data_IF_576186883466
#
_entry.id   IF_576186883466
#
_cell.length_a   1.000
_cell.length_b   1.000
_cell.length_c   1.000
_cell.angle_alpha   90.00
_cell.angle_beta   90.00
_cell.angle_gamma   90.00
#
_symmetry.space_group_name_H-M   'P 1'
#
loop_
_entity.id
_entity.type
_entity.pdbx_description
1 polymer ?
#
# COMPACT_ATOMS: atom_id res chain seq x y z
N UNK A 1 32.12 32.51 15.41
CA UNK A 1 31.98 31.08 15.27
C UNK A 1 30.40 31.18 15.13
N UNK A 2 30.12 30.62 13.67
CA UNK A 2 28.81 30.37 13.11
C UNK A 2 28.40 29.27 13.77
N UNK A 3 27.52 29.49 14.00
CA UNK A 3 26.24 28.08 14.13
C UNK A 3 25.03 28.18 13.27
N UNK A 4 25.25 27.44 11.97
CA UNK A 4 24.44 26.97 11.17
C UNK A 4 23.82 26.43 11.37
N UNK A 5 22.29 27.13 10.89
CA UNK A 5 21.34 26.64 10.87
C UNK A 5 21.11 25.20 9.91
N UNK A 6 20.45 24.20 10.79
CA UNK A 6 20.16 23.13 9.97
C UNK A 6 18.83 22.93 9.45
N UNK A 7 19.13 23.79 8.26
CA UNK A 7 17.74 23.82 7.25
C UNK A 7 17.61 21.93 6.53
N UNK A 8 17.30 21.26 7.46
CA UNK A 8 17.23 19.81 7.29
C UNK A 8 15.97 19.65 7.35
N UNK A 9 15.24 19.36 5.92
CA UNK A 9 13.53 18.96 5.84
C UNK A 9 13.08 18.07 6.62
N UNK A 10 11.94 17.63 7.02
CA UNK A 10 11.27 16.56 7.73
C UNK A 10 11.21 15.40 7.66
N UNK A 11 11.85 14.07 8.27
CA UNK A 11 12.16 13.16 8.11
C UNK A 11 11.05 12.74 6.78
N UNK A 12 11.26 12.55 5.59
CA UNK A 12 9.63 12.10 4.86
C UNK A 12 10.00 10.26 5.09
N UNK A 13 8.75 10.13 6.25
CA UNK A 13 8.67 8.64 5.91
C UNK A 13 8.72 8.05 4.94
N UNK A 14 9.88 7.42 4.30
CA UNK A 14 9.99 6.44 3.35
C UNK A 14 8.93 5.51 3.00
N UNK A 15 8.09 4.90 2.13
CA UNK A 15 7.21 4.68 2.11
C UNK A 15 7.72 2.93 2.32
N UNK A 16 7.24 1.85 3.45
CA UNK A 16 7.68 1.16 3.41
C UNK A 16 7.38 0.09 1.89
N UNK A 17 8.13 -0.50 1.22
CA UNK A 17 8.68 -1.34 0.43
C UNK A 17 8.75 -2.79 0.93
N UNK A 18 7.58 -3.42 1.22
CA UNK A 18 7.04 -4.70 1.47
C UNK A 18 7.90 -5.55 -0.01
N UNK A 19 9.07 -5.43 -0.14
CA UNK A 19 9.11 -6.64 -1.31
C UNK A 19 9.05 -8.04 -0.73
N UNK A 20 7.66 -8.63 -0.94
CA UNK A 20 7.19 -9.67 -0.76
C UNK A 20 8.19 -10.77 -1.52
N UNK A 21 9.31 -11.26 -0.39
CA UNK A 21 9.91 -12.36 -1.47
C UNK A 21 9.35 -13.65 -1.77
N UNK A 22 7.91 -13.61 -2.70
CA UNK A 22 7.25 -14.52 -3.31
C UNK A 22 8.45 -15.47 -4.31
N UNK A 23 9.32 -15.58 -3.72
CA UNK A 23 10.02 -16.82 -4.57
C UNK A 23 10.79 -16.06 -6.06
N UNK A 24 11.94 -15.47 -6.27
CA UNK A 24 12.26 -14.87 -7.23
C UNK A 24 12.56 -15.43 -8.39
N UNK A 25 12.50 -17.18 -7.78
CA UNK A 25 12.44 -17.82 -9.48
C UNK A 25 11.19 -18.11 -10.19
N UNK A 26 10.22 -18.04 -9.60
CA UNK A 26 8.53 -18.63 -10.59
C UNK A 26 8.24 -16.82 -10.76
N UNK A 27 8.12 -15.41 -10.58
CA UNK A 27 7.57 -14.54 -11.13
C UNK A 27 8.74 -14.10 -12.67
N UNK A 28 9.98 -14.55 -12.10
CA UNK A 28 10.86 -13.84 -13.28
C UNK A 28 11.41 -14.37 -14.36
N UNK A 29 10.36 -16.09 -14.90
CA UNK A 29 10.33 -16.81 -15.95
C UNK A 29 8.94 -16.35 -16.62
N UNK A 30 8.19 -15.74 -15.87
CA UNK A 30 6.52 -15.75 -16.78
C UNK A 30 6.78 -14.39 -17.35
N UNK A 31 7.55 -13.35 -16.90
CA UNK A 31 7.01 -12.02 -17.36
C UNK A 31 8.37 -12.07 -18.83
N UNK A 32 8.94 -13.11 -18.67
CA UNK A 32 9.66 -13.07 -20.57
C UNK A 32 9.10 -12.75 -21.82
N UNK A 33 9.03 -11.76 -22.56
CA UNK A 33 8.68 -11.75 -23.70
C UNK A 33 8.76 -13.10 -25.10
N UNK A 34 9.48 -14.17 -24.56
CA UNK A 34 9.63 -15.03 -24.90
C UNK A 34 9.09 -16.79 -24.87
N UNK A 35 8.18 -16.23 -23.76
CA UNK A 35 7.86 -17.76 -23.41
C UNK A 35 6.55 -17.95 -24.32
N UNK A 36 6.58 -19.26 -24.90
CA UNK A 36 6.00 -19.91 -26.00
C UNK A 36 4.26 -19.47 -25.17
N UNK A 37 3.27 -19.45 -25.79
CA UNK A 37 1.97 -19.47 -25.72
C UNK A 37 1.57 -20.63 -24.20
N UNK A 38 1.51 -20.59 -23.14
CA UNK A 38 0.77 -21.67 -22.41
C UNK A 38 0.45 -22.95 -22.93
N UNK A 39 0.28 -24.08 -22.65
CA UNK A 39 -0.61 -25.28 -23.50
C UNK A 39 -1.49 -25.27 -22.76
N UNK A 40 -2.52 -24.71 -23.44
CA UNK A 40 -3.97 -24.97 -23.30
C UNK A 40 -4.64 -25.96 -22.37
N UNK A 41 -5.15 -25.44 -21.28
CA UNK A 41 -5.37 -26.69 -20.11
C UNK A 41 -5.89 -28.02 -20.51
N UNK A 42 -5.50 -29.00 -20.31
CA UNK A 42 -6.02 -30.27 -20.62
C UNK A 42 -7.43 -30.64 -20.07
N UNK A 43 -8.46 -30.49 -20.53
CA UNK A 43 -9.85 -30.33 -20.11
C UNK A 43 -11.01 -32.13 -19.80
N UNK A 44 -9.92 -32.88 -20.71
CA UNK A 44 -10.28 -33.96 -21.18
C UNK A 44 -10.03 -35.53 -19.83
N UNK A 45 -8.85 -34.87 -18.72
CA UNK A 45 -9.42 -35.43 -17.35
C UNK A 45 -10.60 -35.12 -16.68
N UNK A 46 -11.05 -34.22 -16.72
CA UNK A 46 -12.73 -34.11 -16.44
C UNK A 46 -13.76 -34.52 -16.98
N UNK A 47 -13.79 -34.69 -18.32
CA UNK A 47 -15.29 -35.20 -19.45
C UNK A 47 -14.59 -36.44 -19.23
N UNK A 48 -15.81 -37.35 -19.61
CA UNK A 48 -16.33 -38.88 -19.34
C UNK A 48 -15.99 -39.28 -20.61
N UNK A 49 -15.19 -39.10 -21.53
CA UNK A 49 -15.45 -39.34 -22.93
C UNK A 49 -14.87 -40.95 -23.16
N UNK A 50 -15.48 -41.59 -24.22
CA UNK A 50 -15.46 -42.62 -24.60
C UNK A 50 -14.02 -42.43 -25.13
N UNK A 51 -13.25 -43.44 -25.78
CA UNK A 51 -11.77 -43.28 -26.74
C UNK A 51 -12.13 -43.04 -27.83
N UNK A 52 -11.40 -41.66 -28.41
CA UNK A 52 -11.79 -41.41 -30.02
C UNK A 52 -12.01 -42.29 -30.96
N UNK A 53 -13.10 -42.18 -31.67
CA UNK A 53 -13.26 -43.43 -32.99
C UNK A 53 -12.43 -44.11 -33.19
N UNK A 54 -11.27 -43.10 -33.62
CA UNK A 54 -9.87 -43.91 -34.27
C UNK A 54 -9.05 -45.11 -33.43
N UNK A 55 -9.55 -44.95 -31.97
CA UNK A 55 -8.70 -45.41 -31.08
C UNK A 55 -9.66 -46.58 -30.85
N UNK A 56 -10.86 -47.26 -30.72
CA UNK A 56 -11.88 -47.73 -30.24
C UNK A 56 -11.68 -49.21 -30.37
N UNK A 57 -10.32 -49.83 -31.36
CA UNK A 57 -10.12 -50.99 -31.15
C UNK A 57 -9.05 -51.62 -30.44
N UNK A 58 -8.30 -50.56 -29.94
CA UNK A 58 -7.21 -50.33 -28.83
C UNK A 58 -7.37 -50.68 -27.53
N UNK A 59 -7.37 -51.70 -26.81
CA UNK A 59 -7.70 -52.09 -25.60
C UNK A 59 -7.19 -51.28 -24.66
N UNK A 60 -5.99 -51.14 -25.00
CA UNK A 60 -5.00 -49.96 -23.69
C UNK A 60 -6.10 -48.48 -24.02
N UNK A 61 -6.89 -47.92 -25.21
CA UNK A 61 -7.66 -46.51 -25.36
C UNK A 61 -8.50 -46.89 -24.08
N UNK A 62 -9.36 -47.45 -24.51
CA UNK A 62 -10.63 -48.28 -23.49
C UNK A 62 -9.86 -48.49 -21.67
N UNK A 63 -8.70 -48.92 -21.85
CA UNK A 63 -8.30 -49.11 -20.05
C UNK A 63 -8.01 -47.67 -19.93
N UNK A 64 -7.48 -46.47 -20.40
CA UNK A 64 -7.33 -45.20 -20.10
C UNK A 64 -8.72 -44.66 -19.59
N UNK A 65 -9.71 -44.92 -20.57
CA UNK A 65 -10.47 -44.01 -20.20
C UNK A 65 -11.46 -45.03 -19.04
N UNK A 66 -11.21 -46.19 -18.61
CA UNK A 66 -12.06 -46.87 -17.48
C UNK A 66 -11.14 -45.88 -16.38
N UNK A 67 -9.88 -45.86 -16.48
CA UNK A 67 -8.87 -45.10 -15.50
C UNK A 67 -9.52 -44.26 -15.15
N UNK A 68 -9.96 -43.22 -15.98
CA UNK A 68 -10.62 -41.62 -16.06
C UNK A 68 -11.58 -41.75 -15.38
N UNK A 69 -12.48 -42.75 -15.36
CA UNK A 69 -13.82 -43.27 -14.89
C UNK A 69 -13.80 -43.52 -13.46
N UNK A 70 -12.48 -43.78 -13.10
CA UNK A 70 -13.00 -44.43 -11.85
C UNK A 70 -12.16 -43.23 -10.98
N UNK A 71 -11.33 -42.79 -11.60
CA UNK A 71 -10.70 -41.59 -10.82
C UNK A 71 -11.59 -40.34 -10.32
N UNK A 72 -13.01 -40.20 -11.79
CA UNK A 72 -14.01 -39.80 -11.41
C UNK A 72 -14.74 -39.56 -10.49
N UNK A 73 -14.69 -41.18 -10.21
CA UNK A 73 -15.95 -41.77 -9.59
C UNK A 73 -15.92 -41.32 -7.99
N UNK A 74 -14.38 -41.39 -7.31
CA UNK A 74 -13.71 -41.10 -6.65
C UNK A 74 -13.81 -40.23 -6.46
N UNK A 75 -13.20 -38.98 -7.34
CA UNK A 75 -13.22 -37.54 -6.70
C UNK A 75 -14.98 -36.63 -6.25
N UNK A 76 -15.83 -37.41 -7.33
CA UNK A 76 -17.07 -37.11 -6.87
C UNK A 76 -18.10 -37.84 -5.91
N UNK A 77 -17.28 -38.53 -5.18
CA UNK A 77 -17.08 -39.06 -3.71
C UNK A 77 -16.73 -38.43 -2.64
N UNK A 78 -15.91 -38.07 -2.70
CA UNK A 78 -14.65 -36.98 -1.97
C UNK A 78 -15.36 -35.58 -1.99
N UNK A 79 -16.18 -35.38 -3.40
CA UNK A 79 -17.09 -33.87 -3.32
C UNK A 79 -18.13 -33.98 -2.38
N UNK A 80 -19.00 -35.26 -2.69
CA UNK A 80 -20.26 -35.50 -1.68
C UNK A 80 -19.53 -35.41 0.06
N UNK A 81 -18.52 -35.81 0.31
CA UNK A 81 -18.46 -35.44 1.76
C UNK A 81 -17.63 -34.42 2.04
N UNK A 82 -17.08 -33.51 1.28
CA UNK A 82 -17.09 -32.33 1.49
C UNK A 82 -18.28 -31.43 1.44
N UNK A 83 -19.39 -31.80 0.10
CA UNK A 83 -19.99 -30.91 0.34
C UNK A 83 -21.26 -31.34 1.83
N UNK A 84 -21.31 -32.21 1.83
CA UNK A 84 -22.40 -32.76 3.49
C UNK A 84 -21.34 -31.48 4.43
N UNK A 85 -20.01 -32.03 4.90
CA UNK A 85 -19.46 -31.02 5.74
C UNK A 85 -19.78 -29.41 5.41
N UNK A 86 -19.64 -28.84 4.20
CA UNK A 86 -19.95 -27.37 3.97
C UNK A 86 -21.68 -27.31 4.42
N UNK A 87 -22.63 -28.42 4.00
CA UNK A 87 -23.80 -27.99 4.31
C UNK A 87 -23.86 -27.52 5.85
N UNK A 88 -23.24 -28.74 6.81
CA UNK A 88 -23.42 -28.92 7.80
C UNK A 88 -22.70 -27.74 8.67
N UNK A 89 -21.78 -27.24 8.52
CA UNK A 89 -20.79 -26.19 9.03
C UNK A 89 -20.43 -25.19 8.63
N UNK A 90 -20.11 -25.02 7.19
CA UNK A 90 -20.07 -23.74 6.34
C UNK A 90 -21.34 -22.43 6.99
N UNK A 91 -22.17 -22.60 7.12
CA UNK A 91 -23.20 -21.09 7.45
C UNK A 91 -22.74 -20.31 8.59
N UNK A 92 -22.38 -21.47 9.73
CA UNK A 92 -21.84 -21.47 11.33
C UNK A 92 -20.60 -20.77 11.46
N UNK A 93 -19.35 -21.52 10.32
CA UNK A 93 -18.17 -21.08 10.23
C UNK A 93 -18.37 -19.80 9.57
N UNK A 94 -18.85 -19.38 8.44
CA UNK A 94 -19.01 -18.17 7.82
C UNK A 94 -19.36 -17.01 8.56
N UNK A 95 -20.84 -17.20 9.29
CA UNK A 95 -20.96 -16.09 10.27
C UNK A 95 -19.80 -16.19 11.49
N UNK A 96 -19.24 -16.79 12.03
CA UNK A 96 -18.33 -16.87 13.01
C UNK A 96 -17.04 -16.10 12.28
N UNK A 97 -16.70 -16.04 11.14
CA UNK A 97 -15.95 -15.70 10.25
C UNK A 97 -16.29 -13.74 9.96
N UNK A 98 -17.16 -13.78 9.88
CA UNK A 98 -17.83 -12.52 9.54
C UNK A 98 -17.64 -11.63 10.93
N UNK A 99 -18.64 -11.99 11.95
CA UNK A 99 -17.78 -11.50 13.22
C UNK A 99 -16.42 -11.24 13.08
N UNK A 100 -15.61 -11.92 12.99
CA UNK A 100 -14.15 -11.78 13.43
C UNK A 100 -13.77 -10.66 12.29
N UNK A 101 -14.09 -10.74 11.48
CA UNK A 101 -14.01 -9.32 10.15
C UNK A 101 -14.81 -8.11 10.45
N UNK A 102 -16.10 -7.55 11.35
CA UNK A 102 -16.30 -6.96 11.91
C UNK A 102 -15.65 -6.47 13.13
N UNK A 103 -15.03 -7.34 13.76
CA UNK A 103 -14.40 -7.16 14.87
C UNK A 103 -12.95 -6.39 14.58
N UNK A 104 -12.62 -6.94 13.85
CA UNK A 104 -11.21 -6.16 12.96
C UNK A 104 -11.41 -4.71 12.45
N UNK A 105 -12.24 -5.06 11.47
CA UNK A 105 -12.88 -3.37 11.01
C UNK A 105 -12.88 -2.13 11.89
N UNK A 106 -14.26 -2.93 13.13
CA UNK A 106 -13.82 -1.86 13.73
C UNK A 106 -13.16 -1.59 14.93
N UNK A 107 -12.00 -2.23 15.53
CA UNK A 107 -11.10 -2.11 16.11
C UNK A 107 -9.85 -0.99 15.36
N UNK A 108 -9.98 -1.59 13.75
CA UNK A 108 -8.98 -0.47 12.70
C UNK A 108 -9.51 0.81 12.93
N UNK A 109 -10.74 1.20 13.35
CA UNK A 109 -11.69 2.13 12.74
C UNK A 109 -11.38 3.12 13.77
N UNK A 110 -11.30 2.41 14.91
CA UNK A 110 -10.90 3.05 16.60
C UNK A 110 -9.98 3.77 16.74
N UNK A 111 -8.84 2.85 15.46
CA UNK A 111 -7.27 3.02 15.83
C UNK A 111 -6.96 4.37 14.99
N UNK A 112 -7.46 4.64 13.99
CA UNK A 112 -7.30 5.67 13.14
C UNK A 112 -8.27 6.73 13.61
N UNK A 113 -9.28 6.81 13.91
CA UNK A 113 -9.63 7.62 14.86
C UNK A 113 -8.92 8.07 15.97
N UNK A 114 -8.51 7.23 16.60
CA UNK A 114 -7.72 7.64 18.11
C UNK A 114 -6.14 8.51 16.97
N UNK A 115 -5.84 8.00 16.11
CA UNK A 115 -4.63 8.93 15.57
C UNK A 115 -4.78 9.63 14.75
N UNK A 116 -5.97 9.83 14.20
CA UNK A 116 -6.56 11.10 13.83
C UNK A 116 -6.65 12.65 14.81
N UNK A 117 -7.26 12.11 15.99
CA UNK A 117 -7.19 12.68 16.96
C UNK A 117 -5.39 13.57 17.52
N UNK A 118 -4.73 12.31 17.51
CA UNK A 118 -3.41 12.66 17.85
C UNK A 118 -2.63 13.81 16.82
N UNK A 119 -2.83 13.56 15.99
CA UNK A 119 -2.33 14.62 14.83
C UNK A 119 -3.15 16.06 15.19
N UNK A 120 -4.50 16.30 15.20
CA UNK A 120 -5.25 17.25 15.39
C UNK A 120 -4.74 18.16 16.54
N UNK A 121 -3.87 16.77 17.21
CA UNK A 121 -3.90 17.72 19.26
C UNK A 121 -2.45 17.72 18.51
N UNK A 122 -1.43 17.40 17.68
CA UNK A 122 0.11 18.07 17.61
C UNK A 122 -0.11 19.28 17.07
N UNK A 123 -0.82 19.26 15.78
CA UNK A 123 -1.36 20.42 14.74
C UNK A 123 -1.95 21.24 15.81
N UNK A 124 -2.79 21.66 16.79
CA UNK A 124 -3.36 22.27 17.47
C UNK A 124 -2.27 23.33 18.05
N UNK A 125 -1.30 22.48 18.85
CA UNK A 125 0.03 22.62 19.37
C UNK A 125 0.73 23.31 18.89
N UNK A 126 0.92 22.98 17.63
CA UNK A 126 2.01 23.63 16.53
C UNK A 126 1.66 24.97 16.42
N UNK A 127 0.00 25.36 16.15
CA UNK A 127 -0.25 26.57 15.58
C UNK A 127 -0.53 27.25 17.00
N UNK A 128 -1.02 26.84 18.01
CA UNK A 128 -1.14 28.27 19.47
C UNK A 128 0.29 28.65 19.26
N UNK A 129 1.49 27.76 19.19
CA UNK A 129 2.81 28.46 19.46
C UNK A 129 3.32 29.22 18.50
N UNK A 130 2.63 29.21 17.41
CA UNK A 130 3.20 30.15 15.93
C UNK A 130 2.53 31.21 16.17
N UNK A 131 1.13 31.27 16.63
CA UNK A 131 0.41 32.19 17.23
C UNK A 131 0.64 33.05 18.30
N UNK A 132 1.42 32.47 19.04
CA UNK A 132 2.26 33.22 20.26
C UNK A 132 3.32 34.08 19.65
N UNK A 133 4.05 33.11 19.05
CA UNK A 133 5.54 33.71 18.55
C UNK A 133 5.07 34.83 17.15
N UNK A 134 4.34 35.12 16.34
CA UNK A 134 3.72 36.13 15.68
C UNK A 134 3.58 37.23 15.93
N UNK A 135 3.71 37.90 16.82
CA UNK A 135 3.62 39.42 17.95
C UNK A 135 5.27 39.47 17.79
N UNK A 136 6.06 38.94 17.91
CA UNK A 136 7.21 38.71 18.43
C UNK A 136 7.87 39.41 16.80
N UNK A 137 7.64 38.55 16.48
CA UNK A 137 8.08 37.98 14.89
C UNK A 137 7.70 39.36 14.26
N UNK A 138 6.62 39.90 14.40
CA UNK A 138 6.06 41.60 13.98
C UNK A 138 6.88 41.96 14.58
N UNK A 139 6.58 42.38 15.53
CA UNK A 139 7.75 43.42 16.20
C UNK A 139 9.27 43.42 15.82
N UNK A 140 10.12 42.59 15.73
CA UNK A 140 11.48 42.35 15.04
C UNK A 140 11.52 43.25 14.00
N UNK A 141 10.56 42.60 13.18
CA UNK A 141 10.18 42.81 11.63
C UNK A 141 10.12 44.58 11.36
N UNK A 142 9.47 44.80 12.45
CA UNK A 142 9.35 46.55 12.05
C UNK A 142 10.45 47.44 13.11
N UNK A 143 10.97 46.96 14.10
CA UNK A 143 12.21 47.50 14.76
C UNK A 143 13.76 47.45 13.70
N UNK A 144 13.27 46.12 12.78
CA UNK A 144 15.07 46.26 11.67
C UNK A 144 14.24 47.13 10.34
N UNK A 145 12.91 46.96 10.13
CA UNK A 145 12.53 48.11 8.77
C UNK A 145 12.92 49.65 9.53
N UNK A 146 12.63 49.83 10.86
CA UNK A 146 12.63 51.16 11.28
C UNK A 146 14.58 51.84 11.36
N UNK A 147 15.06 50.68 11.86
CA UNK A 147 16.71 50.65 11.79
C UNK A 147 17.13 51.18 10.16
N UNK A 148 17.27 50.50 9.60
CA UNK A 148 17.05 50.41 8.13
C UNK A 148 16.87 52.07 7.67
N UNK A 149 15.49 52.51 7.53
CA UNK A 149 14.62 53.61 7.45
C UNK A 149 16.25 55.02 8.00
N UNK A 150 16.23 54.32 9.05
CA UNK A 150 17.29 55.35 9.98
C UNK A 150 18.67 56.03 9.24
N UNK A 151 19.29 54.03 8.89
CA UNK A 151 20.29 53.72 8.38
C UNK A 151 20.58 55.03 6.96
N UNK A 152 19.41 55.11 5.96
CA UNK A 152 19.15 55.72 5.21
C UNK A 152 19.24 56.87 5.04
N UNK A 153 18.61 57.40 6.28
CA UNK A 153 17.84 59.25 6.13
C UNK A 153 19.65 59.49 6.64
N UNK A 154 20.04 59.17 7.88
CA UNK A 154 21.39 59.44 8.30
C UNK A 154 22.57 58.97 6.76
N UNK A 155 22.61 58.62 6.01
CA UNK A 155 23.66 58.30 4.74
C UNK A 155 23.37 59.57 4.24
N UNK A 156 21.93 59.94 3.90
CA UNK A 156 21.10 60.87 2.77
C UNK A 156 21.88 62.14 3.35
N UNK A 157 21.56 62.88 5.07
CA UNK A 157 22.02 63.74 5.88
C UNK A 157 23.38 63.92 5.36
N UNK A 158 24.21 62.84 6.01
CA UNK A 158 25.88 62.88 5.66
C UNK A 158 25.87 63.07 4.31
N UNK A 159 25.54 62.78 3.34
CA UNK A 159 25.88 63.45 1.75
C UNK A 159 25.01 65.12 1.57
N UNK A 160 24.24 65.26 2.34
CA UNK A 160 24.22 66.72 2.07
C UNK A 160 24.87 67.66 3.20
N UNK A 161 26.04 66.99 4.17
CA UNK A 161 26.77 67.89 4.74
C UNK A 161 28.04 67.35 4.27
N UNK A 162 28.44 66.30 3.54
CA UNK A 162 29.81 67.10 2.73
C UNK A 162 29.89 67.13 1.45
N UNK A 163 30.01 68.36 0.62
CA UNK A 163 29.65 68.65 -0.48
C UNK A 163 31.13 68.70 -1.05
N UNK A 164 32.39 68.52 -0.46
CA UNK A 164 33.52 68.54 -0.66
C UNK A 164 34.63 67.04 -0.87
N UNK A 165 33.36 66.10 -1.02
CA UNK A 165 34.65 64.68 -1.54
C UNK A 165 33.93 64.48 -3.05
N UNK A 166 34.56 65.57 -4.19
CA UNK A 166 34.62 64.97 -5.36
C UNK A 166 35.88 64.73 -5.47
#
# INVERSE_FOLDING_TARGET
>A
MEAGASDDPPPMLRAPRVEIDALPYIDGQYNEPAMQPMPTMDVSRYQLDPPPKQKQQDPMAWERSVGNAQAQLEHQATRLDNLELLQQHGANQWLAHLSNLERASSRLASEAAGLSQEVDGVNRSRKEEQVELQPKLARLEAGWAECLRLEAECAAMRKQLDPTAQ
#
